data_IF_936390281083
#
_entry.id   IF_936390281083
#
_cell.length_a   1.000
_cell.length_b   1.000
_cell.length_c   1.000
_cell.angle_alpha   90.00
_cell.angle_beta   90.00
_cell.angle_gamma   90.00
#
_symmetry.space_group_name_H-M   'P 1'
#
loop_
_entity.id
_entity.type
_entity.pdbx_description
1 polymer ?
#
# COMPACT_ATOMS: atom_id res chain seq x y z
N UNK A 1 5.94 -0.25 6.27
CA UNK A 1 4.58 0.01 7.24
C UNK A 1 5.05 1.63 6.94
N UNK A 2 4.09 2.49 6.75
CA UNK A 2 3.77 4.06 6.83
C UNK A 2 3.28 4.63 8.08
N UNK A 3 3.68 5.68 8.63
CA UNK A 3 2.38 6.18 9.49
C UNK A 3 2.00 7.24 8.91
N UNK A 4 0.81 6.92 9.32
CA UNK A 4 -0.34 8.79 9.77
C UNK A 4 -1.71 7.76 8.61
N UNK A 5 -2.84 7.52 9.53
CA UNK A 5 -3.78 7.14 8.61
C UNK A 5 -4.89 8.01 9.37
N UNK A 6 -5.88 8.40 8.55
CA UNK A 6 -7.25 9.34 9.33
C UNK A 6 -8.58 8.19 9.09
N UNK A 7 -8.84 7.02 8.72
CA UNK A 7 -9.64 6.34 8.59
C UNK A 7 -10.10 6.03 9.74
N UNK A 8 -8.95 5.49 10.93
CA UNK A 8 -9.37 5.20 12.65
C UNK A 8 -10.04 3.93 12.31
N UNK A 9 -10.51 2.98 11.91
CA UNK A 9 -11.40 1.77 11.72
C UNK A 9 -10.91 1.08 13.11
N UNK A 10 -12.08 0.55 13.90
CA UNK A 10 -12.65 0.09 14.84
C UNK A 10 -11.72 -1.28 14.80
N UNK A 11 -11.15 -2.01 15.62
CA UNK A 11 -10.20 -2.83 15.78
C UNK A 11 -8.80 -3.31 14.55
N UNK A 12 -8.87 -1.75 14.28
CA UNK A 12 -7.48 -1.23 13.34
C UNK A 12 -6.50 -2.18 14.13
N UNK A 13 -6.09 -3.58 13.09
CA UNK A 13 -4.13 -4.34 13.79
C UNK A 13 -3.23 -2.93 14.56
N UNK A 14 -3.10 -2.34 13.63
CA UNK A 14 -2.11 -1.07 13.90
C UNK A 14 -2.14 0.36 13.97
N UNK A 15 -3.09 0.56 15.54
CA UNK A 15 -3.65 1.89 15.81
C UNK A 15 -2.68 2.75 16.35
N UNK A 16 -1.74 2.30 16.89
CA UNK A 16 -0.76 3.48 16.60
C UNK A 16 0.39 4.03 15.24
N UNK A 17 0.08 3.49 14.23
CA UNK A 17 0.30 3.84 12.91
C UNK A 17 -1.08 5.24 12.37
N UNK A 18 -1.98 5.28 13.17
CA UNK A 18 -2.55 6.56 12.67
C UNK A 18 -2.00 7.95 13.46
N UNK A 19 -1.01 7.67 13.90
CA UNK A 19 -0.42 8.80 14.47
C UNK A 19 0.54 9.34 13.42
N UNK A 20 0.64 10.57 12.49
CA UNK A 20 1.51 10.61 11.18
C UNK A 20 3.60 10.89 11.81
N UNK A 21 3.47 11.27 12.63
CA UNK A 21 4.87 10.79 13.52
C UNK A 21 5.04 10.10 14.06
N UNK A 22 4.17 8.49 13.85
CA UNK A 22 5.20 7.36 14.61
C UNK A 22 6.07 7.12 13.89
N UNK A 23 7.03 6.08 14.52
CA UNK A 23 8.00 5.71 13.65
C UNK A 23 9.24 7.03 13.39
N UNK A 24 10.25 6.50 12.11
CA UNK A 24 11.51 7.35 12.06
C UNK A 24 11.13 8.30 10.04
N UNK A 25 11.56 8.98 10.51
CA UNK A 25 11.57 9.97 9.31
C UNK A 25 11.81 8.95 7.82
N UNK A 26 11.15 9.24 6.92
CA UNK A 26 11.87 8.26 5.43
C UNK A 26 12.78 9.17 5.12
N UNK A 27 13.61 8.38 4.78
CA UNK A 27 15.17 9.44 4.20
C UNK A 27 15.81 8.69 3.34
N UNK A 28 16.80 9.72 2.76
CA UNK A 28 17.55 9.22 1.45
C UNK A 28 18.52 8.03 1.47
N UNK A 29 18.68 7.69 2.91
CA UNK A 29 19.06 6.29 3.21
C UNK A 29 18.06 5.41 3.33
N UNK A 30 17.24 5.58 3.80
CA UNK A 30 15.67 4.35 4.36
C UNK A 30 15.90 3.88 2.67
N UNK A 31 15.59 5.12 1.58
CA UNK A 31 15.56 4.82 0.43
C UNK A 31 16.19 3.67 -0.31
N UNK A 32 17.62 4.26 -0.49
CA UNK A 32 18.65 3.14 -0.83
C UNK A 32 18.08 1.90 -0.30
N UNK A 33 18.10 1.43 1.69
CA UNK A 33 18.10 0.25 1.83
C UNK A 33 17.21 -0.65 1.51
N UNK A 34 15.83 0.06 1.26
CA UNK A 34 14.62 -0.57 0.27
C UNK A 34 14.88 -1.08 -0.81
N UNK A 35 15.48 -0.31 -1.84
CA UNK A 35 15.88 -0.65 -3.13
C UNK A 35 17.19 -2.03 -2.82
N UNK A 36 18.09 -1.72 -1.66
CA UNK A 36 18.85 -2.75 -2.31
C UNK A 36 18.10 -4.50 -1.79
N UNK A 37 17.17 -3.97 -0.62
CA UNK A 37 16.53 -5.27 -0.16
C UNK A 37 15.59 -6.10 -0.93
N UNK A 38 15.15 -5.22 -2.19
CA UNK A 38 14.43 -5.72 -3.08
C UNK A 38 15.40 -6.29 -3.98
N UNK A 39 16.30 -6.24 -4.52
CA UNK A 39 17.29 -6.71 -5.53
C UNK A 39 17.57 -8.25 -5.97
N UNK A 40 17.45 -8.74 -4.42
CA UNK A 40 17.73 -10.58 -4.28
C UNK A 40 16.62 -11.10 -5.62
N UNK A 41 16.47 -12.00 -6.02
CA UNK A 41 15.93 -12.40 -7.46
C UNK A 41 14.78 -13.19 -6.32
N UNK A 42 14.83 -13.58 -5.35
CA UNK A 42 14.14 -14.69 -4.16
C UNK A 42 12.87 -13.47 -3.50
N UNK A 43 12.79 -12.17 -3.58
CA UNK A 43 12.11 -11.31 -3.82
C UNK A 43 11.48 -10.78 -4.50
N UNK A 44 10.27 -11.51 -4.23
CA UNK A 44 8.97 -10.98 -5.02
C UNK A 44 8.06 -9.56 -5.83
N UNK A 45 8.29 -8.64 -4.58
CA UNK A 45 8.04 -7.04 -4.52
C UNK A 45 7.72 -6.57 -3.57
N UNK A 46 7.09 -5.40 -3.28
CA UNK A 46 6.79 -4.54 -2.06
C UNK A 46 5.79 -4.86 -1.72
N UNK A 47 5.61 -4.90 -0.63
CA UNK A 47 4.10 -4.48 -0.24
C UNK A 47 3.82 -2.83 0.86
N UNK A 48 3.20 -2.20 0.64
CA UNK A 48 2.92 -0.94 1.50
C UNK A 48 1.85 -0.77 2.46
N UNK A 49 1.78 -0.90 3.73
CA UNK A 49 1.04 -0.70 4.59
C UNK A 49 1.22 -0.11 6.04
N UNK A 50 0.56 -0.32 6.65
CA UNK A 50 0.69 0.31 8.02
C UNK A 50 -0.25 1.10 8.57
N UNK A 51 -0.19 2.72 8.30
CA UNK A 51 -1.05 3.97 8.49
C UNK A 51 -1.62 3.58 6.86
N UNK A 52 -1.61 4.65 6.36
CA UNK A 52 -2.26 4.89 5.16
C UNK A 52 -1.62 5.09 3.51
N UNK A 53 -1.15 4.33 3.27
CA UNK A 53 -0.13 5.21 2.22
C UNK A 53 -0.78 5.98 0.64
N UNK A 54 -2.48 6.19 0.69
CA UNK A 54 -2.65 7.23 0.46
C UNK A 54 -3.36 7.97 0.77
N UNK A 55 -2.65 8.42 2.38
CA UNK A 55 -3.11 9.81 2.84
C UNK A 55 -1.43 10.73 2.13
N UNK A 56 -2.13 12.25 1.67
CA UNK A 56 -1.64 13.13 0.59
C UNK A 56 -0.16 12.96 1.17
N UNK A 57 -0.20 13.45 2.72
CA UNK A 57 1.67 13.05 3.21
C UNK A 57 2.68 11.88 2.73
N UNK A 58 1.69 10.98 2.85
CA UNK A 58 2.51 9.41 2.99
C UNK A 58 2.44 9.32 1.36
N UNK A 59 1.86 9.39 0.37
CA UNK A 59 1.89 9.64 -1.28
C UNK A 59 2.80 10.72 -1.85
N UNK A 60 3.23 11.88 -1.23
CA UNK A 60 4.05 12.17 -1.78
C UNK A 60 5.56 11.84 -1.06
N UNK A 61 5.98 11.16 -0.26
CA UNK A 61 6.99 10.60 0.33
C UNK A 61 7.68 9.32 -0.45
N UNK A 62 5.93 8.51 -0.92
CA UNK A 62 6.47 7.07 -1.82
C UNK A 62 6.33 7.54 -3.12
N UNK A 63 6.40 7.76 -3.76
CA UNK A 63 6.32 8.43 -4.93
C UNK A 63 7.49 8.28 -5.74
N UNK A 64 8.51 9.05 -4.99
CA UNK A 64 9.87 8.93 -5.67
C UNK A 64 10.43 7.00 -5.16
N UNK A 65 10.11 6.95 -4.66
CA UNK A 65 10.21 5.45 -4.20
C UNK A 65 10.01 4.72 -5.47
N UNK A 66 8.19 4.54 -5.44
CA UNK A 66 7.66 3.62 -6.46
C UNK A 66 8.47 4.17 -7.68
N UNK A 67 8.43 5.23 -8.52
CA UNK A 67 9.16 5.63 -9.61
C UNK A 67 10.77 4.51 -9.39
N UNK A 68 11.71 4.93 -8.39
CA UNK A 68 13.00 4.52 -8.49
C UNK A 68 12.50 2.41 -8.77
N UNK A 69 11.92 1.74 -8.35
CA UNK A 69 11.20 0.77 -8.33
C UNK A 69 10.77 0.18 -9.66
N UNK A 70 10.01 0.80 -10.60
CA UNK A 70 9.53 0.94 -11.52
C UNK A 70 10.69 1.05 -12.81
N UNK A 71 11.53 1.68 -12.25
CA UNK A 71 12.56 2.21 -13.43
C UNK A 71 13.77 0.83 -13.24
N UNK A 72 14.43 0.91 -11.59
CA UNK A 72 15.52 -0.12 -11.36
C UNK A 72 15.39 -1.72 -11.20
N UNK A 73 14.23 -1.60 -11.38
CA UNK A 73 13.55 -3.45 -10.83
C UNK A 73 11.95 -3.62 -10.78
N UNK A 74 12.00 -3.74 -12.83
CA UNK A 74 10.87 -4.17 -13.10
C UNK A 74 9.92 -4.85 -12.97
N UNK A 75 10.60 -5.88 -12.46
CA UNK A 75 10.16 -7.42 -12.54
C UNK A 75 9.62 -7.46 -10.81
N UNK A 76 9.80 -7.00 -9.94
CA UNK A 76 9.37 -6.58 -8.85
C UNK A 76 7.91 -6.11 -9.26
N UNK A 77 6.83 -6.62 -8.04
CA UNK A 77 5.59 -6.60 -7.88
C UNK A 77 5.17 -5.24 -6.83
N UNK A 78 4.13 -4.43 -6.47
CA UNK A 78 4.11 -3.22 -5.82
C UNK A 78 2.77 -3.25 -5.45
N UNK A 79 2.28 -3.29 -4.20
CA UNK A 79 1.27 -3.95 -3.61
C UNK A 79 0.51 -2.85 -2.40
N UNK A 80 -0.49 -2.11 -2.58
CA UNK A 80 -0.66 -1.13 -1.87
C UNK A 80 -1.95 -1.63 -1.27
N UNK A 81 -2.05 -1.42 0.10
CA UNK A 81 -2.94 -1.37 1.28
C UNK A 81 -3.52 -0.43 1.99
N UNK A 82 -4.86 0.19 1.24
CA UNK A 82 -6.07 1.47 1.59
C UNK A 82 -6.97 0.95 2.19
N UNK A 83 -7.20 1.70 3.64
CA UNK A 83 -8.29 1.68 4.05
C UNK A 83 -9.34 2.93 2.89
N UNK A 84 -9.07 3.67 2.04
CA UNK A 84 -10.13 4.39 1.00
C UNK A 84 -10.43 3.02 0.05
N UNK A 85 -11.56 3.64 -0.81
CA UNK A 85 -11.90 3.27 -1.62
C UNK A 85 -11.30 3.42 -2.51
N UNK A 86 -10.55 2.51 -3.88
CA UNK A 86 -10.13 3.05 -5.16
C UNK A 86 -10.56 4.02 -5.72
N UNK A 87 -11.88 4.12 -6.35
CA UNK A 87 -12.82 4.90 -6.85
C UNK A 87 -12.34 6.84 -6.52
N UNK A 88 -12.02 6.10 -4.78
CA UNK A 88 -11.80 7.74 -3.76
C UNK A 88 -10.57 8.48 -4.16
N UNK A 89 -9.39 7.58 -4.66
CA UNK A 89 -8.34 7.82 -4.65
C UNK A 89 -8.04 7.42 -6.54
N UNK A 90 -9.02 7.17 -7.40
CA UNK A 90 -8.66 7.24 -8.62
C UNK A 90 -7.68 7.82 -9.43
N UNK A 91 -7.41 9.31 -9.26
CA UNK A 91 -6.46 10.64 -9.34
C UNK A 91 -5.13 10.60 -8.79
N UNK A 92 -4.67 9.44 -7.43
CA UNK A 92 -3.56 9.24 -7.75
C UNK A 92 -2.40 8.88 -7.98
N UNK A 93 -0.96 9.67 -8.51
CA UNK A 93 -0.24 8.85 -9.46
C UNK A 93 0.56 7.52 -9.27
N UNK A 94 0.45 6.97 -7.83
CA UNK A 94 0.69 5.87 -7.31
C UNK A 94 -0.05 4.65 -8.24
N UNK A 95 -0.99 4.83 -8.61
CA UNK A 95 -1.56 3.52 -8.86
C UNK A 95 -0.89 3.42 -10.00
N UNK A 96 -0.51 4.84 -11.02
CA UNK A 96 0.39 3.93 -12.58
C UNK A 96 1.44 3.00 -12.12
N UNK A 97 2.14 3.19 -10.90
CA UNK A 97 3.36 2.80 -10.54
C UNK A 97 2.55 1.23 -9.68
N UNK A 98 1.56 1.18 -9.14
CA UNK A 98 1.50 -0.09 -8.26
C UNK A 98 0.83 -1.09 -9.56
N UNK A 99 0.69 -2.35 -8.77
CA UNK A 99 0.14 -3.44 -9.76
C UNK A 99 -1.00 -4.19 -8.92
N UNK A 100 -0.99 -4.33 -7.41
CA UNK A 100 -2.48 -4.81 -6.78
C UNK A 100 -2.70 -3.48 -6.57
N UNK A 101 -3.90 -3.35 -5.71
CA UNK A 101 -4.42 -2.09 -5.17
C UNK A 101 -5.62 -3.52 -3.71
N UNK A 102 -5.50 -2.93 -2.62
CA UNK A 102 -6.32 -3.89 -1.38
C UNK A 102 -6.94 -2.73 -0.63
N UNK A 103 -8.31 -2.59 -1.20
CA UNK A 103 -8.64 -1.47 -0.81
C UNK A 103 -9.99 -1.49 0.22
N UNK A 104 -10.40 -0.21 1.03
CA UNK A 104 -11.48 -0.22 1.58
C UNK A 104 -11.23 -0.51 3.08
N UNK A 105 -11.94 0.62 3.79
CA UNK A 105 -11.78 0.19 5.07
C UNK A 105 -11.82 -0.83 6.32
N UNK A 106 -11.22 -1.41 7.16
CA UNK A 106 -11.31 -2.49 7.62
C UNK A 106 -12.34 -2.27 8.36
N UNK A 107 -13.60 -3.46 8.18
CA UNK A 107 -14.67 -3.21 8.84
C UNK A 107 -14.83 -4.64 10.44
N UNK A 108 -14.63 -4.37 11.48
CA UNK A 108 -14.38 -5.17 12.36
C UNK A 108 -15.47 -6.67 12.56
N UNK A 109 -16.81 -6.60 12.34
CA UNK A 109 -18.13 -7.09 11.98
C UNK A 109 -17.89 -8.18 10.97
N UNK A 110 -17.13 -7.59 9.92
CA UNK A 110 -16.55 -8.69 8.68
C UNK A 110 -15.07 -9.29 8.29
N UNK A 111 -14.67 -9.33 9.81
CA UNK A 111 -13.61 -9.80 9.91
C UNK A 111 -13.42 -11.24 9.81
N UNK A 112 -12.47 -11.64 8.71
CA UNK A 112 -12.33 -12.90 8.70
C UNK A 112 -10.82 -13.62 8.43
N UNK A 113 -9.74 -14.25 9.29
CA UNK A 113 -8.93 -14.72 9.39
C UNK A 113 -8.63 -15.70 7.97
N UNK A 114 -9.78 -16.22 7.39
CA UNK A 114 -9.32 -17.33 6.17
C UNK A 114 -8.78 -16.73 5.07
N UNK A 115 -9.61 -15.58 5.10
CA UNK A 115 -9.24 -14.41 3.56
C UNK A 115 -8.23 -14.41 3.76
N UNK A 116 -7.60 -14.41 1.82
CA UNK A 116 -6.25 -14.33 1.36
C UNK A 116 -6.46 -12.71 1.27
N UNK A 117 -4.60 -12.29 1.53
CA UNK A 117 -4.39 -10.77 1.98
C UNK A 117 -5.11 -9.88 2.13
N UNK A 118 -6.40 -10.23 2.89
CA UNK A 118 -7.11 -8.90 3.44
C UNK A 118 -7.86 -9.18 4.85
N UNK A 119 -7.91 -8.40 5.98
CA UNK A 119 -8.56 -8.78 6.77
C UNK A 119 -9.71 -8.80 7.34
N UNK A 120 -11.37 -8.17 6.53
CA UNK A 120 -12.22 -8.25 6.16
C UNK A 120 -13.14 -8.52 4.93
N UNK A 121 -14.04 -8.65 5.02
CA UNK A 121 -14.51 -9.35 3.90
C UNK A 121 -15.52 -8.43 2.56
N UNK A 122 -15.19 -6.96 2.87
CA UNK A 122 -15.69 -6.05 2.20
C UNK A 122 -14.51 -5.26 1.71
N UNK A 123 -13.15 -5.67 2.00
CA UNK A 123 -12.14 -5.01 1.11
C UNK A 123 -11.54 -6.24 -0.05
N UNK A 124 -11.29 -5.11 -1.16
CA UNK A 124 -11.20 -5.76 -2.41
C UNK A 124 -10.06 -5.95 -2.90
N UNK A 125 -9.57 -7.07 -3.67
CA UNK A 125 -8.24 -7.06 -3.98
C UNK A 125 -8.28 -6.83 -5.26
N UNK A 126 -7.76 -5.88 -5.77
CA UNK A 126 -7.59 -5.07 -7.11
C UNK A 126 -7.03 -5.34 -8.07
N UNK A 127 -6.45 -5.83 -9.46
CA UNK A 127 -5.34 -5.96 -10.14
C UNK A 127 -5.86 -4.70 -11.18
N UNK A 128 -4.53 -3.95 -10.95
CA UNK A 128 -4.11 -2.43 -11.98
C UNK A 128 -3.66 -3.40 -12.97
N UNK A 129 -2.33 -4.41 -13.60
CA UNK A 129 -1.86 -4.75 -14.94
C UNK A 129 -2.69 -5.04 -15.88
N UNK A 130 -4.45 -5.08 -15.91
CA UNK A 130 -5.69 -5.23 -17.03
C UNK A 130 -5.44 -3.81 -17.60
N UNK A 131 -5.97 -4.32 -19.24
CA UNK A 131 -6.21 -3.37 -19.91
C UNK A 131 -6.98 -1.66 -19.10
N UNK A 132 -6.31 -1.41 -18.82
CA UNK A 132 -7.41 0.00 -18.34
C UNK A 132 -8.40 -0.26 -17.82
N UNK A 133 -8.81 -1.65 -17.47
CA UNK A 133 -10.04 -2.11 -16.16
C UNK A 133 -9.33 -2.39 -14.85
N UNK A 134 -10.00 -2.23 -14.47
CA UNK A 134 -9.37 -2.76 -12.68
C UNK A 134 -10.29 -4.46 -12.63
N UNK A 135 -9.53 -5.27 -12.23
CA UNK A 135 -10.36 -6.56 -11.79
C UNK A 135 -10.16 -7.04 -10.24
N UNK A 136 -11.56 -6.74 -9.88
CA UNK A 136 -11.67 -7.28 -8.46
C UNK A 136 -11.52 -9.24 -8.20
N UNK A 137 -10.85 -9.73 -7.16
CA UNK A 137 -10.47 -11.12 -7.05
C UNK A 137 -11.63 -11.39 -6.14
#
# INVERSE_FOLDING_TARGET
FVSGCRNHCPGCFNPETWDFDYGEPFTDETEEELIKALRPSWIQGLSILGGDPMEPENQSALLPLLRRVREELPGKDVWLYTGYRLESVSSSPLLDLADVVVDGPFIETEKDISLAFRGSRNQRIIDLRGEGQWKTQ
#
